data_IF_961411650716
#
_entry.id   IF_961411650716
#
_cell.length_a   1.000
_cell.length_b   1.000
_cell.length_c   1.000
_cell.angle_alpha   90.00
_cell.angle_beta   90.00
_cell.angle_gamma   90.00
#
_symmetry.space_group_name_H-M   'P 1'
#
loop_
_entity.id
_entity.type
_entity.pdbx_description
1 polymer ?
#
# COMPACT_ATOMS: atom_id res chain seq x y z
N UNK A 1 -43.51 56.65 -16.89
CA UNK A 1 -44.15 56.72 -18.26
C UNK A 1 -43.13 55.76 -18.73
N UNK A 2 -42.91 54.63 -19.00
CA UNK A 2 -43.09 53.92 -20.66
C UNK A 2 -42.15 54.19 -21.81
N UNK A 3 -41.59 52.56 -22.53
CA UNK A 3 -42.23 51.95 -22.44
C UNK A 3 -40.98 50.67 -23.06
N UNK A 4 -40.30 49.60 -22.51
CA UNK A 4 -40.93 48.13 -23.43
C UNK A 4 -41.54 48.29 -24.45
N UNK A 5 -40.82 47.51 -25.31
CA UNK A 5 -40.03 45.98 -25.52
C UNK A 5 -38.90 45.79 -25.54
N UNK A 6 -38.08 44.97 -26.94
CA UNK A 6 -38.89 44.03 -27.49
C UNK A 6 -38.15 42.19 -27.38
N UNK A 7 -38.07 41.60 -27.10
CA UNK A 7 -36.92 39.96 -26.67
C UNK A 7 -36.32 39.74 -28.42
N UNK A 8 -35.40 39.36 -27.79
CA UNK A 8 -34.85 37.93 -28.53
C UNK A 8 -34.83 36.71 -27.95
N UNK A 9 -35.18 35.45 -29.16
CA UNK A 9 -35.92 33.90 -28.39
C UNK A 9 -34.30 33.01 -29.07
N UNK A 10 -35.23 31.67 -28.31
CA UNK A 10 -34.73 30.69 -28.20
C UNK A 10 -32.99 30.34 -27.59
N UNK A 11 -33.02 29.24 -26.97
CA UNK A 11 -33.34 27.73 -27.05
C UNK A 11 -33.30 27.10 -25.67
N UNK A 12 -34.17 26.00 -25.77
CA UNK A 12 -34.47 25.27 -24.63
C UNK A 12 -33.98 23.69 -25.28
N UNK A 13 -33.04 23.77 -24.12
CA UNK A 13 -32.66 22.11 -23.31
C UNK A 13 -32.45 21.44 -21.96
N UNK A 14 -33.78 21.07 -21.54
CA UNK A 14 -33.99 20.56 -20.19
C UNK A 14 -33.56 19.23 -20.34
N UNK A 15 -32.32 18.83 -20.33
CA UNK A 15 -32.13 17.44 -19.74
C UNK A 15 -31.70 17.09 -18.15
N UNK A 16 -32.91 16.14 -18.52
CA UNK A 16 -33.28 15.60 -17.01
C UNK A 16 -31.99 14.12 -16.82
N UNK A 17 -31.55 14.15 -15.27
CA UNK A 17 -30.45 13.03 -14.64
C UNK A 17 -31.32 12.23 -14.78
N UNK A 18 -31.27 11.24 -15.23
CA UNK A 18 -32.20 9.54 -15.00
C UNK A 18 -31.26 9.49 -13.92
N UNK A 19 -31.80 8.65 -12.85
CA UNK A 19 -31.64 7.88 -11.32
C UNK A 19 -31.24 6.88 -11.84
N UNK A 20 -30.30 6.09 -10.87
CA UNK A 20 -29.32 4.55 -11.16
C UNK A 20 -30.08 3.55 -12.20
N UNK A 21 -29.89 3.23 -13.37
CA UNK A 21 -30.17 1.56 -13.64
C UNK A 21 -28.77 1.01 -13.70
N UNK A 22 -28.92 -0.36 -13.40
CA UNK A 22 -27.68 -1.11 -13.74
C UNK A 22 -28.14 -1.37 -15.01
N UNK A 23 -26.34 -1.83 -16.01
CA UNK A 23 -26.30 -2.53 -16.96
C UNK A 23 -25.48 -3.66 -17.09
N UNK A 24 -25.25 -4.92 -17.30
CA UNK A 24 -24.84 -6.16 -16.84
C UNK A 24 -23.43 -5.96 -17.23
N UNK A 25 -22.50 -6.72 -16.78
CA UNK A 25 -21.16 -6.91 -17.63
C UNK A 25 -21.49 -8.69 -18.37
N UNK A 26 -21.16 -8.54 -19.82
CA UNK A 26 -21.67 -9.32 -20.61
C UNK A 26 -20.75 -10.74 -20.32
N UNK A 27 -22.08 -12.13 -20.35
CA UNK A 27 -20.94 -13.14 -20.89
C UNK A 27 -20.50 -13.47 -22.13
N UNK A 28 -18.99 -13.36 -22.14
CA UNK A 28 -18.18 -13.68 -23.06
C UNK A 28 -17.84 -14.96 -23.62
N UNK A 29 -17.97 -15.55 -24.44
CA UNK A 29 -18.01 -17.03 -24.05
C UNK A 29 -16.32 -17.74 -24.67
N UNK A 30 -15.50 -17.51 -23.49
CA UNK A 30 -13.75 -17.38 -24.04
C UNK A 30 -13.45 -17.95 -23.20
N UNK A 31 -13.81 -20.08 -22.91
CA UNK A 31 -13.19 -20.91 -22.22
C UNK A 31 -12.75 -19.75 -20.68
N UNK A 32 -13.36 -20.05 -20.20
CA UNK A 32 -13.14 -19.46 -18.24
C UNK A 32 -12.65 -20.90 -17.60
N UNK A 33 -11.83 -20.74 -17.79
CA UNK A 33 -10.47 -21.79 -17.17
C UNK A 33 -10.37 -21.03 -15.79
N UNK A 34 -11.24 -20.76 -14.89
CA UNK A 34 -11.22 -20.46 -13.59
C UNK A 34 -10.57 -20.44 -12.78
N UNK A 35 -9.64 -19.28 -13.27
CA UNK A 35 -8.34 -19.59 -12.23
C UNK A 35 -8.95 -18.79 -10.69
N UNK A 36 -8.81 -20.19 -10.27
CA UNK A 36 -9.11 -20.35 -8.36
C UNK A 36 -8.17 -18.81 -7.86
N UNK A 37 -8.32 -17.87 -7.76
CA UNK A 37 -7.92 -16.48 -7.17
C UNK A 37 -7.98 -17.12 -5.74
N UNK A 38 -6.87 -17.67 -5.40
CA UNK A 38 -6.26 -18.27 -4.04
C UNK A 38 -6.76 -16.88 -2.59
N UNK A 39 -7.30 -17.43 -1.92
CA UNK A 39 -7.43 -16.08 -1.02
C UNK A 39 -6.49 -15.63 -0.95
N UNK A 40 -6.07 -14.10 -1.09
CA UNK A 40 -4.66 -13.26 -0.73
C UNK A 40 -4.14 -13.97 0.37
N UNK A 41 -3.07 -14.33 0.16
CA UNK A 41 -3.14 -15.36 2.27
C UNK A 41 -2.49 -13.78 3.15
N UNK A 42 -3.73 -13.81 3.87
CA UNK A 42 -3.38 -12.46 4.91
C UNK A 42 -2.44 -12.92 5.48
N UNK A 43 -1.41 -11.81 5.62
CA UNK A 43 0.14 -11.86 6.14
C UNK A 43 -0.37 -11.83 7.65
N UNK A 44 0.36 -13.03 7.79
CA UNK A 44 0.62 -12.95 9.48
C UNK A 44 1.75 -12.53 9.97
N UNK A 45 2.04 -11.67 9.57
CA UNK A 45 2.72 -10.96 10.56
C UNK A 45 2.47 -10.12 11.51
N UNK A 46 3.58 -10.35 12.90
CA UNK A 46 3.39 -9.76 14.03
C UNK A 46 4.67 -8.96 14.56
N UNK A 47 3.97 -7.75 15.21
CA UNK A 47 4.72 -6.77 15.66
C UNK A 47 4.99 -6.51 17.19
N UNK A 48 5.81 -5.77 17.77
CA UNK A 48 6.32 -5.63 19.16
C UNK A 48 5.31 -4.25 19.82
N UNK A 49 4.83 -3.58 18.59
CA UNK A 49 4.13 -2.35 19.34
C UNK A 49 5.22 -1.10 19.84
N UNK A 50 6.81 -1.59 19.63
CA UNK A 50 7.47 -0.37 19.97
C UNK A 50 8.50 0.15 18.60
N UNK A 51 8.43 1.77 18.17
CA UNK A 51 8.89 2.40 17.20
C UNK A 51 10.07 2.66 16.96
N UNK A 52 10.75 1.75 15.68
CA UNK A 52 11.94 1.89 15.28
C UNK A 52 11.96 3.27 13.97
N UNK A 53 12.93 3.47 14.60
CA UNK A 53 13.00 5.08 13.79
C UNK A 53 13.95 4.23 12.70
N UNK A 54 13.75 5.23 11.29
CA UNK A 54 14.41 4.75 10.28
C UNK A 54 14.98 6.47 9.73
N UNK A 55 16.02 6.34 9.19
CA UNK A 55 16.60 7.23 7.96
C UNK A 55 17.56 7.19 7.10
N UNK A 56 17.33 6.88 5.66
CA UNK A 56 17.77 6.16 4.40
C UNK A 56 17.52 7.30 3.61
N UNK A 57 18.79 7.98 2.75
CA UNK A 57 19.06 8.88 1.78
C UNK A 57 18.17 7.95 0.85
N UNK A 58 18.09 6.61 0.09
CA UNK A 58 17.46 5.87 -0.94
C UNK A 58 16.51 5.55 -0.47
N UNK A 59 16.05 5.47 0.41
CA UNK A 59 14.69 4.24 0.58
C UNK A 59 13.92 4.10 1.86
N UNK A 60 12.41 4.05 2.48
CA UNK A 60 11.92 4.37 3.43
C UNK A 60 12.32 2.52 4.55
N UNK A 61 11.56 2.03 5.31
CA UNK A 61 11.59 0.91 6.03
C UNK A 61 11.68 -0.53 4.89
N UNK A 62 10.62 -0.61 4.37
CA UNK A 62 9.95 -1.55 3.25
C UNK A 62 10.92 -1.38 2.19
N UNK A 63 11.17 -0.61 1.38
CA UNK A 63 12.16 -1.05 0.62
C UNK A 63 13.60 -1.33 0.61
N UNK A 64 14.29 -0.69 2.15
CA UNK A 64 15.07 -1.40 2.95
C UNK A 64 14.96 -2.78 3.18
N UNK A 65 13.86 -3.41 3.53
CA UNK A 65 13.39 -4.78 4.07
C UNK A 65 13.48 -5.69 2.50
N UNK A 66 12.73 -5.14 1.68
CA UNK A 66 12.75 -5.58 0.29
C UNK A 66 14.06 -6.05 -0.32
N UNK A 67 15.20 -4.68 -0.36
CA UNK A 67 15.80 -5.05 -0.51
C UNK A 67 17.06 -6.01 -0.02
N UNK A 68 17.12 -5.86 1.00
CA UNK A 68 17.96 -6.84 2.43
C UNK A 68 17.20 -8.59 1.72
N UNK A 69 16.01 -8.60 1.49
CA UNK A 69 15.64 -9.79 0.99
C UNK A 69 15.59 -10.44 0.23
N UNK A 70 16.21 -9.12 -0.80
CA UNK A 70 16.67 -10.24 -2.14
C UNK A 70 18.46 -10.25 -2.11
N UNK A 71 18.98 -9.65 -1.17
CA UNK A 71 20.15 -10.48 -1.07
C UNK A 71 20.63 -11.37 0.24
N UNK A 72 19.67 -12.40 0.28
CA UNK A 72 19.61 -13.01 1.26
C UNK A 72 19.46 -12.92 2.85
N UNK A 73 18.52 -12.03 2.98
CA UNK A 73 18.52 -11.14 4.42
C UNK A 73 20.25 -10.46 4.64
N UNK A 74 20.45 -10.58 6.10
CA UNK A 74 21.64 -9.56 6.40
C UNK A 74 21.37 -8.24 7.33
N UNK A 75 22.15 -7.10 7.65
CA UNK A 75 22.09 -6.33 7.62
C UNK A 75 22.29 -4.93 7.00
N UNK A 76 21.27 -3.63 7.39
CA UNK A 76 22.00 -2.56 6.60
C UNK A 76 22.14 -1.69 8.12
N UNK A 77 23.21 -0.69 7.88
CA UNK A 77 23.37 0.63 8.91
C UNK A 77 23.07 1.76 7.97
N UNK A 78 21.97 2.49 8.34
CA UNK A 78 21.52 3.65 7.63
C UNK A 78 21.94 4.58 8.12
N UNK A 79 21.74 6.41 8.20
CA UNK A 79 21.66 7.24 8.60
C UNK A 79 21.22 7.46 10.37
N UNK A 80 20.17 7.09 9.98
CA UNK A 80 19.30 6.44 11.54
C UNK A 80 18.73 5.19 11.38
N UNK A 81 19.17 4.25 12.15
CA UNK A 81 18.50 2.91 12.34
C UNK A 81 19.36 2.12 12.11
N UNK A 82 19.54 0.70 12.03
CA UNK A 82 20.33 -0.03 11.52
C UNK A 82 18.93 -1.71 11.38
N UNK A 83 18.83 -1.75 10.44
CA UNK A 83 17.65 -3.31 10.12
C UNK A 83 18.69 -4.00 9.99
N UNK A 84 17.96 -5.33 10.27
CA UNK A 84 18.57 -6.98 9.56
C UNK A 84 17.25 -7.51 9.83
N UNK A 85 17.82 -8.77 9.08
CA UNK A 85 16.47 -9.04 8.45
C UNK A 85 17.02 -11.07 7.97
N UNK A 86 16.42 -12.04 8.75
CA UNK A 86 16.86 -13.39 9.47
C UNK A 86 15.98 -14.06 9.18
N UNK A 87 15.97 -15.68 9.74
CA UNK A 87 15.12 -16.71 9.22
C UNK A 87 14.75 -17.04 7.84
N UNK A 88 13.50 -17.48 7.80
CA UNK A 88 12.56 -17.88 6.80
C UNK A 88 12.40 -17.10 5.56
N UNK A 89 13.24 -16.55 4.50
CA UNK A 89 13.31 -15.59 3.60
C UNK A 89 12.34 -15.53 2.87
N UNK A 90 11.26 -17.00 2.53
CA UNK A 90 10.19 -17.56 2.02
C UNK A 90 9.11 -16.06 2.09
N UNK A 91 8.71 -15.84 3.50
CA UNK A 91 8.10 -15.01 4.21
C UNK A 91 8.43 -13.43 4.14
N UNK A 92 9.36 -13.05 2.73
CA UNK A 92 9.98 -11.71 2.92
C UNK A 92 8.91 -10.92 1.88
N UNK A 93 8.30 -11.63 0.90
CA UNK A 93 7.09 -10.72 0.34
C UNK A 93 5.68 -10.34 1.16
N UNK A 94 5.67 -11.13 2.08
CA UNK A 94 4.63 -10.74 3.21
C UNK A 94 5.51 -9.90 4.52
N UNK A 95 6.43 -9.71 4.82
CA UNK A 95 7.06 -8.82 5.50
C UNK A 95 7.17 -7.31 5.31
N UNK A 96 7.54 -7.17 3.85
CA UNK A 96 7.63 -6.22 3.05
C UNK A 96 6.38 -5.95 2.92
N UNK A 97 5.36 -6.57 1.83
CA UNK A 97 3.44 -6.02 2.26
C UNK A 97 3.53 -5.26 3.77
N UNK A 98 3.53 -6.12 4.86
CA UNK A 98 3.05 -5.88 5.78
C UNK A 98 4.22 -4.50 6.61
N UNK A 99 5.40 -4.11 6.46
CA UNK A 99 5.82 -3.24 6.76
C UNK A 99 5.78 -2.25 5.52
N UNK A 100 5.26 -2.25 4.71
CA UNK A 100 4.77 -1.09 3.82
C UNK A 100 3.68 -0.61 3.95
N UNK A 101 2.34 -1.34 4.90
CA UNK A 101 1.11 -1.03 5.60
C UNK A 101 1.24 -0.42 6.73
N UNK A 102 2.65 -0.95 7.74
CA UNK A 102 2.76 0.11 9.08
C UNK A 102 3.71 1.14 8.92
N UNK A 103 4.61 1.45 7.86
CA UNK A 103 5.63 2.41 7.85
C UNK A 103 4.58 4.33 7.84
N UNK A 104 5.08 4.50 8.36
CA UNK A 104 5.08 6.40 8.48
C UNK A 104 5.71 7.32 8.37
N UNK A 105 5.82 8.39 7.74
CA UNK A 105 7.08 9.48 7.69
C UNK A 105 6.17 10.86 8.76
N UNK A 106 7.16 11.18 9.78
CA UNK A 106 7.04 11.90 10.36
C UNK A 106 8.30 12.82 10.79
N UNK A 107 8.80 13.13 9.89
CA UNK A 107 10.23 13.66 9.76
C UNK A 107 11.53 12.36 9.94
N UNK A 108 11.32 11.75 10.87
CA UNK A 108 11.93 10.10 10.21
C UNK A 108 11.48 9.39 9.47
N UNK A 109 11.11 8.06 8.89
CA UNK A 109 9.97 6.66 9.14
C UNK A 109 10.27 6.29 10.27
N UNK A 110 9.48 5.81 10.12
CA UNK A 110 9.00 4.68 11.34
C UNK A 110 8.55 3.23 11.13
N UNK A 111 8.67 2.90 11.65
CA UNK A 111 8.08 1.38 11.52
C UNK A 111 8.77 0.52 12.92
N UNK A 112 7.70 -0.53 12.90
CA UNK A 112 8.05 -1.55 14.63
C UNK A 112 9.50 -2.21 14.43
N UNK A 113 9.94 -1.88 15.72
CA UNK A 113 11.17 -2.09 15.83
C UNK A 113 11.75 -3.73 15.94
N UNK A 114 10.81 -4.47 15.72
CA UNK A 114 10.50 -5.80 15.35
C UNK A 114 9.42 -6.79 14.62
N UNK A 115 9.54 -7.23 13.63
CA UNK A 115 8.78 -7.64 12.87
C UNK A 115 8.76 -8.93 12.82
N UNK A 116 7.66 -10.17 13.12
CA UNK A 116 8.11 -11.57 12.67
C UNK A 116 6.77 -11.78 11.75
N UNK A 117 7.36 -12.73 10.68
CA UNK A 117 6.18 -13.35 9.75
C UNK A 117 6.57 -14.89 9.64
N UNK A 118 6.08 -15.33 10.48
CA UNK A 118 6.01 -16.93 10.15
C UNK A 118 7.26 -17.49 11.49
N UNK A 119 8.24 -17.44 10.40
CA UNK A 119 9.58 -17.80 11.14
C UNK A 119 10.85 -16.39 10.18
N UNK A 120 10.24 -15.92 9.71
CA UNK A 120 11.25 -14.82 9.57
C UNK A 120 11.04 -13.71 10.67
N UNK A 121 12.29 -13.06 10.60
CA UNK A 121 12.36 -11.86 12.07
C UNK A 121 13.21 -10.24 11.56
N UNK A 122 12.73 -9.64 11.77
CA UNK A 122 12.74 -8.30 10.75
C UNK A 122 12.73 -7.24 12.27
N UNK A 123 14.03 -6.90 12.16
CA UNK A 123 14.44 -5.83 14.01
C UNK A 123 14.84 -4.82 13.14
N UNK A 124 14.40 -3.44 14.03
CA UNK A 124 15.55 -1.94 13.72
C UNK A 124 15.79 -1.36 14.79
N UNK A 125 17.02 -1.57 15.19
CA UNK A 125 17.91 -1.01 16.35
C UNK A 125 18.25 0.89 15.98
N UNK A 126 17.43 1.46 16.77
CA UNK A 126 17.95 3.14 16.71
C UNK A 126 18.62 3.77 17.77
N UNK A 127 19.22 4.46 17.59
CA UNK A 127 19.99 5.06 18.22
C UNK A 127 19.12 6.29 19.34
N UNK A 128 19.07 6.68 20.32
CA UNK A 128 18.21 7.51 20.97
C UNK A 128 18.36 9.38 19.97
#
# INVERSE_FOLDING_TARGET
MTLIEKITSSLLLAVVLPSALAMPAQVDDSNDTAVAVAPAMACDCRHNNDAGRWRDPEMGPSGRLAWLCSQGGGCHTAQRGRMCVSGDLNQCGCATQSARDWESWHGDWFLWSSVTCGRLSVTITSPP
#
